data_IF_533184428686
#
_entry.id   IF_533184428686
#
_cell.length_a   1.000
_cell.length_b   1.000
_cell.length_c   1.000
_cell.angle_alpha   90.00
_cell.angle_beta   90.00
_cell.angle_gamma   90.00
#
_symmetry.space_group_name_H-M   'P 1'
#
loop_
_entity.id
_entity.type
_entity.pdbx_description
1 polymer ?
#
# COMPACT_ATOMS: atom_id res chain seq x y z
N UNK A 1 7.99 3.31 -5.58
CA UNK A 1 7.13 3.25 -5.09
C UNK A 1 5.84 2.44 -5.14
N UNK A 2 5.56 1.84 -4.83
CA UNK A 2 3.86 1.11 -5.30
C UNK A 2 2.75 2.00 -5.08
N UNK A 3 2.14 2.01 -5.94
CA UNK A 3 0.61 2.92 -5.84
C UNK A 3 -0.19 1.45 -5.76
N UNK A 4 -1.12 1.12 -4.93
CA UNK A 4 -1.93 -0.59 -4.85
C UNK A 4 -3.21 0.19 -5.51
N UNK A 5 -3.22 1.44 -6.01
CA UNK A 5 -4.87 1.58 -6.97
C UNK A 5 -4.28 1.46 -8.33
N UNK A 6 -3.41 2.30 -8.48
CA UNK A 6 -3.43 2.36 -10.04
C UNK A 6 -2.49 0.89 -10.42
N UNK A 7 -1.45 0.21 -9.08
CA UNK A 7 -1.44 -1.20 -9.99
C UNK A 7 -2.21 -2.20 -10.15
N UNK A 8 -3.73 -2.47 -9.37
CA UNK A 8 -4.73 -3.17 -9.70
C UNK A 8 -4.88 -2.82 -10.57
N UNK A 9 -5.45 -1.05 -11.53
CA UNK A 9 -6.42 -1.34 -12.43
C UNK A 9 -5.18 -1.22 -13.53
N UNK A 10 -4.18 -1.09 -13.46
CA UNK A 10 -3.10 -1.68 -14.69
C UNK A 10 -3.37 -3.25 -14.90
N UNK A 11 -2.96 -3.34 -13.85
CA UNK A 11 -3.67 -5.10 -13.67
C UNK A 11 -4.85 -6.13 -14.31
N UNK A 12 -5.67 -5.13 -14.40
CA UNK A 12 -7.14 -5.28 -14.96
C UNK A 12 -8.06 -6.00 -13.74
N UNK A 13 -7.74 -5.31 -12.38
CA UNK A 13 -8.27 -5.96 -11.51
C UNK A 13 -8.29 -5.01 -10.43
N UNK A 14 -9.44 -3.47 -11.04
CA UNK A 14 -9.33 -2.41 -9.77
C UNK A 14 -10.05 -2.45 -8.61
N UNK A 15 -9.32 -2.16 -7.91
CA UNK A 15 -9.50 -2.68 -6.09
C UNK A 15 -9.66 -3.87 -5.85
N UNK A 16 -9.30 -4.85 -6.39
CA UNK A 16 -9.06 -6.41 -5.84
C UNK A 16 -7.45 -6.75 -5.35
N UNK A 17 -7.56 -6.01 -3.99
CA UNK A 17 -6.30 -6.47 -3.22
C UNK A 17 -6.15 -7.54 -2.84
N UNK A 18 -7.22 -8.65 -3.07
CA UNK A 18 -7.12 -9.53 -2.18
C UNK A 18 -6.80 -10.80 -4.11
N UNK A 19 -6.98 -10.23 -5.00
CA UNK A 19 -6.60 -11.26 -5.83
C UNK A 19 -4.95 -11.90 -5.80
N UNK A 20 -5.10 -13.06 -6.53
CA UNK A 20 -3.47 -13.86 -6.34
C UNK A 20 -2.63 -12.86 -7.33
N UNK A 21 -3.16 -12.01 -8.50
CA UNK A 21 -2.40 -11.64 -9.47
C UNK A 21 -1.52 -10.37 -8.69
N UNK A 22 -2.50 -10.00 -7.71
CA UNK A 22 -1.86 -8.48 -7.26
C UNK A 22 -1.38 -8.71 -6.69
N UNK A 23 -1.21 -9.72 -5.49
CA UNK A 23 -0.54 -10.27 -4.65
C UNK A 23 1.13 -11.05 -5.00
N UNK A 24 1.00 -11.73 -6.08
CA UNK A 24 2.36 -12.50 -6.91
C UNK A 24 2.78 -11.23 -7.52
N UNK A 25 2.35 -9.90 -7.89
CA UNK A 25 3.13 -9.13 -8.68
C UNK A 25 4.48 -8.32 -7.09
N UNK A 26 3.35 -7.75 -6.27
CA UNK A 26 3.48 -7.36 -5.16
C UNK A 26 5.26 -8.04 -4.38
N UNK A 27 4.48 -9.50 -4.15
CA UNK A 27 5.79 -10.24 -3.72
C UNK A 27 6.98 -10.29 -5.26
N UNK A 28 6.94 -10.04 -6.39
CA UNK A 28 7.88 -9.80 -7.50
C UNK A 28 8.31 -8.69 -7.44
N UNK A 29 7.55 -7.54 -6.94
CA UNK A 29 8.39 -6.77 -6.67
C UNK A 29 9.08 -6.21 -5.68
N UNK A 30 9.16 -6.81 -4.55
CA UNK A 30 9.54 -6.89 -3.25
C UNK A 30 10.99 -7.79 -3.49
N UNK A 31 10.92 -8.78 -3.93
CA UNK A 31 12.01 -9.72 -4.13
C UNK A 31 13.06 -8.95 -5.71
N UNK A 32 12.49 -8.09 -6.01
CA UNK A 32 13.14 -7.48 -7.10
C UNK A 32 14.19 -6.48 -6.30
N UNK A 33 13.25 -5.71 -5.50
CA UNK A 33 14.34 -4.70 -4.92
C UNK A 33 14.96 -4.85 -3.97
N UNK A 34 15.11 -6.58 -3.08
CA UNK A 34 15.73 -6.93 -1.80
C UNK A 34 16.99 -7.53 -2.67
N UNK A 35 16.58 -7.72 -3.56
CA UNK A 35 17.78 -8.26 -4.88
C UNK A 35 18.66 -7.43 -5.25
N UNK A 36 18.29 -6.42 -5.39
CA UNK A 36 18.93 -5.03 -6.11
C UNK A 36 19.65 -4.24 -4.69
N UNK A 37 19.26 -4.08 -3.49
CA UNK A 37 19.07 -3.50 -2.21
C UNK A 37 18.66 -2.08 -2.48
N UNK A 38 17.88 -2.57 -2.82
CA UNK A 38 16.97 -1.21 -3.64
C UNK A 38 15.65 -0.60 -2.71
N UNK A 39 15.75 0.63 -1.65
CA UNK A 39 14.30 0.44 -0.82
C UNK A 39 12.94 0.60 -1.43
N UNK A 40 11.97 -0.21 -1.14
CA UNK A 40 10.81 -0.58 -1.70
C UNK A 40 10.04 0.33 -1.09
N UNK A 41 9.06 1.10 -1.62
CA UNK A 41 7.62 1.64 -0.67
C UNK A 41 6.36 1.67 -1.22
N UNK A 42 5.94 1.82 -0.19
CA UNK A 42 4.30 1.53 -0.47
C UNK A 42 3.41 2.79 -0.10
N UNK A 43 2.19 2.85 -0.39
CA UNK A 43 1.07 3.70 -0.12
C UNK A 43 0.14 3.02 0.63
N UNK A 44 -0.29 3.33 1.78
CA UNK A 44 -1.09 2.79 3.22
C UNK A 44 -2.09 3.75 2.69
N UNK A 45 -3.11 3.84 1.59
CA UNK A 45 -3.98 5.37 1.90
C UNK A 45 -4.66 5.32 3.08
N UNK A 46 -5.61 4.43 3.58
CA UNK A 46 -6.41 4.14 4.86
C UNK A 46 -5.61 4.12 5.87
N UNK A 47 -5.28 5.53 7.16
CA UNK A 47 -4.54 5.39 8.00
C UNK A 47 -5.01 4.26 8.95
N UNK A 48 -4.38 2.96 8.75
CA UNK A 48 -4.81 1.70 9.12
C UNK A 48 -3.79 1.10 9.93
N UNK A 49 -3.63 0.99 11.36
CA UNK A 49 -2.17 0.75 11.14
C UNK A 49 -1.98 -0.80 11.97
N UNK A 50 -3.06 -1.75 11.40
CA UNK A 50 -2.71 -3.24 11.05
C UNK A 50 -1.84 -3.39 9.62
N UNK A 51 -2.24 -2.64 9.14
CA UNK A 51 -1.82 -2.63 7.27
C UNK A 51 -0.12 -1.72 7.69
N UNK A 52 -0.50 -0.85 8.37
CA UNK A 52 0.70 -0.26 8.53
C UNK A 52 2.26 -1.67 9.04
N UNK A 53 1.75 -1.83 9.99
CA UNK A 53 2.60 -3.06 10.66
C UNK A 53 3.18 -4.09 9.81
N UNK A 54 1.59 -4.55 9.09
CA UNK A 54 2.03 -5.77 7.82
C UNK A 54 3.13 -5.47 7.23
N UNK A 55 2.76 -4.15 6.67
CA UNK A 55 3.77 -3.59 5.29
C UNK A 55 5.04 -3.03 5.97
N UNK A 56 5.67 -3.11 7.19
CA UNK A 56 6.83 -2.71 7.70
C UNK A 56 7.25 -4.50 7.97
N UNK A 57 6.77 -5.51 8.49
CA UNK A 57 6.80 -6.98 8.07
C UNK A 57 7.52 -7.28 7.26
N UNK A 58 6.64 -7.32 5.92
CA UNK A 58 7.05 -7.46 4.43
C UNK A 58 8.12 -6.81 3.66
N UNK A 59 8.46 -5.78 4.48
CA UNK A 59 9.73 -5.79 4.16
C UNK A 59 9.72 -4.37 3.24
N UNK A 60 9.04 -3.40 3.43
CA UNK A 60 8.95 -1.91 2.97
C UNK A 60 9.41 -1.19 4.23
N UNK A 61 10.43 -0.24 3.11
CA UNK A 61 10.99 0.52 4.19
C UNK A 61 10.74 2.55 3.67
N UNK A 62 10.03 2.39 2.98
CA UNK A 62 9.35 3.92 3.09
C UNK A 62 7.80 3.53 3.11
N UNK A 63 6.90 3.96 3.42
CA UNK A 63 5.92 4.37 3.72
C UNK A 63 5.00 5.44 3.86
N UNK A 64 4.18 5.73 2.99
CA UNK A 64 3.51 6.42 2.63
C UNK A 64 2.31 6.25 3.48
N UNK A 65 1.95 6.96 4.53
CA UNK A 65 1.10 6.54 5.40
C UNK A 65 -0.32 7.37 5.46
N UNK A 66 -1.39 7.27 4.99
CA UNK A 66 -2.63 7.93 4.62
C UNK A 66 -2.32 8.92 3.17
N UNK A 67 -3.32 9.87 3.95
CA UNK A 67 -3.84 11.14 2.70
C UNK A 67 -3.83 12.51 4.04
N UNK A 68 -3.66 13.53 3.62
CA UNK A 68 -4.09 14.47 4.51
C UNK A 68 -5.37 14.85 4.52
N UNK A 69 -6.07 14.64 2.82
CA UNK A 69 -7.88 14.83 2.93
C UNK A 69 -8.25 13.51 3.51
N UNK A 70 -7.54 12.12 3.82
CA UNK A 70 -8.26 11.44 4.24
C UNK A 70 -8.21 11.68 6.44
N UNK A 71 -7.07 12.02 6.81
CA UNK A 71 -7.25 12.34 8.23
C UNK A 71 -7.62 13.36 8.09
N UNK A 72 -7.96 14.67 7.51
CA UNK A 72 -8.84 15.65 7.83
C UNK A 72 -10.76 15.35 7.53
N UNK A 73 -10.98 14.22 6.56
CA UNK A 73 -12.18 13.97 6.48
C UNK A 73 -12.87 12.69 8.10
N UNK A 74 -11.66 12.17 8.43
CA UNK A 74 -12.21 11.07 9.46
C UNK A 74 -11.86 11.94 10.82
N UNK A 75 -11.26 12.82 11.11
CA UNK A 75 -10.92 13.92 12.18
C UNK A 75 -11.87 15.06 12.17
N UNK A 76 -12.49 15.87 11.41
CA UNK A 76 -13.72 16.98 11.09
C UNK A 76 -14.76 16.39 11.19
N UNK A 77 -14.92 14.41 10.72
CA UNK A 77 -16.75 13.92 10.97
C UNK A 77 -17.34 14.85 12.20
N UNK A 78 -18.66 15.12 11.90
CA UNK A 78 -19.86 15.58 12.33
C UNK A 78 -19.93 14.36 13.45
N UNK A 79 -20.49 15.01 14.75
CA UNK A 79 -21.17 13.90 15.61
C UNK A 79 -22.13 13.46 15.90
N UNK A 80 -22.31 12.12 16.05
CA UNK A 80 -23.85 11.82 15.14
C UNK A 80 -24.95 11.84 16.69
#
# INVERSE_FOLDING_TARGET
>A
MVGPYDLSASLGITGDFENKKYLDTLSQILKVCAKYKMPCGMHVVQPDTKMLEQRIREGYTFIAYGVDTVFLNQGAAAPQ
#
